data_IF_473694113013
#
_entry.id   IF_473694113013
#
_cell.length_a   1.000
_cell.length_b   1.000
_cell.length_c   1.000
_cell.angle_alpha   90.00
_cell.angle_beta   90.00
_cell.angle_gamma   90.00
#
_symmetry.space_group_name_H-M   'P 1'
#
loop_
_entity.id
_entity.type
_entity.pdbx_description
1 polymer ?
#
# COMPACT_ATOMS: atom_id res chain seq x y z
N UNK A 1 -9.44 14.56 9.87
CA UNK A 1 -8.00 14.09 9.58
C UNK A 1 -7.69 13.69 8.20
N UNK A 2 -8.17 12.34 8.32
CA UNK A 2 -8.06 11.37 6.93
C UNK A 2 -8.04 11.74 5.50
N UNK A 3 -9.55 12.96 5.63
CA UNK A 3 -9.74 12.92 4.27
C UNK A 3 -8.52 14.51 3.47
N UNK A 4 -8.86 15.10 4.54
CA UNK A 4 -7.69 16.04 4.34
C UNK A 4 -6.16 15.92 3.67
N UNK A 5 -5.82 14.92 4.28
CA UNK A 5 -4.63 14.18 4.00
C UNK A 5 -4.29 13.38 2.48
N UNK A 6 -5.61 12.35 2.41
CA UNK A 6 -6.01 12.10 0.99
C UNK A 6 -6.30 13.03 -0.43
N UNK A 7 -6.75 13.91 -0.18
CA UNK A 7 -6.75 15.27 -0.91
C UNK A 7 -5.75 16.01 -0.95
N UNK A 8 -4.60 16.07 0.39
CA UNK A 8 -3.36 16.54 -0.31
C UNK A 8 -2.59 15.36 -0.89
N UNK A 9 -2.57 14.49 -1.09
CA UNK A 9 -1.45 13.54 -1.72
C UNK A 9 -2.73 13.22 -3.02
N UNK A 10 -3.66 13.30 -3.14
CA UNK A 10 -4.11 13.62 -4.40
C UNK A 10 -3.60 14.93 -5.44
N UNK A 11 -3.77 16.00 -4.97
CA UNK A 11 -2.51 17.04 -5.11
C UNK A 11 -1.59 17.26 -5.68
N UNK A 12 -1.10 16.83 -4.38
CA UNK A 12 0.43 16.33 -4.68
C UNK A 12 0.99 15.59 -6.42
N UNK A 13 0.23 14.26 -6.51
CA UNK A 13 0.51 13.70 -7.65
C UNK A 13 -0.61 14.28 -8.88
N UNK A 14 -0.76 15.36 -8.79
CA UNK A 14 -1.29 16.18 -10.22
C UNK A 14 -2.41 16.37 -10.18
N UNK A 15 -3.25 16.04 -10.04
CA UNK A 15 -4.76 15.44 -9.90
C UNK A 15 -5.42 16.60 -9.38
N UNK A 16 -6.60 17.44 -10.18
CA UNK A 16 -7.38 18.16 -9.53
C UNK A 16 -8.89 17.96 -10.85
N UNK A 17 -10.42 17.47 -10.06
CA UNK A 17 -10.51 17.98 -9.42
C UNK A 17 -10.53 17.13 -8.72
N UNK A 18 -10.48 16.84 -7.01
CA UNK A 18 -10.69 15.89 -6.03
C UNK A 18 -11.86 15.77 -5.57
N UNK A 19 -12.28 14.30 -6.11
CA UNK A 19 -13.77 13.66 -5.70
C UNK A 19 -14.16 14.37 -4.39
N UNK A 20 -15.27 14.08 -4.25
CA UNK A 20 -16.08 14.22 -2.93
C UNK A 20 -16.18 13.15 -2.10
N UNK A 21 -16.32 11.90 -2.27
CA UNK A 21 -16.11 10.94 -1.65
C UNK A 21 -15.17 10.42 -0.95
N UNK A 22 -15.13 9.74 0.01
CA UNK A 22 -13.80 9.27 0.12
C UNK A 22 -13.10 8.25 -0.57
N UNK A 23 -14.57 7.10 -1.27
CA UNK A 23 -13.73 5.82 -2.00
C UNK A 23 -13.56 6.50 -3.19
N UNK A 24 -14.34 7.68 -3.87
CA UNK A 24 -13.82 7.89 -4.93
C UNK A 24 -12.19 8.15 -5.24
N UNK A 25 -11.95 9.74 -3.29
CA UNK A 25 -10.67 9.75 -3.50
C UNK A 25 -9.76 8.99 -3.45
N UNK A 26 -9.79 7.67 -2.32
CA UNK A 26 -8.88 6.26 -2.65
C UNK A 26 -8.64 5.88 -3.82
N UNK A 27 -9.86 5.49 -4.66
CA UNK A 27 -9.84 5.32 -5.99
C UNK A 27 -8.93 5.94 -6.66
N UNK A 28 -9.02 7.16 -7.20
CA UNK A 28 -8.14 8.08 -7.71
C UNK A 28 -6.84 8.22 -6.84
N UNK A 29 -6.67 8.48 -5.73
CA UNK A 29 -5.27 8.20 -5.49
C UNK A 29 -4.34 6.82 -5.49
N UNK A 30 -5.31 5.68 -5.09
CA UNK A 30 -5.14 4.18 -5.92
C UNK A 30 -4.26 4.59 -7.34
N UNK A 31 -5.11 4.66 -8.20
CA UNK A 31 -4.72 4.90 -9.67
C UNK A 31 -3.84 5.52 -9.71
N UNK A 32 -3.28 6.51 -9.33
CA UNK A 32 -2.47 7.89 -9.37
C UNK A 32 -0.84 6.91 -9.28
N UNK A 33 -1.29 6.66 -7.58
CA UNK A 33 0.52 5.68 -7.14
C UNK A 33 0.77 4.48 -7.59
N UNK A 34 -0.59 4.17 -8.46
CA UNK A 34 -0.15 3.01 -9.05
C UNK A 34 0.58 2.76 -10.29
N UNK A 35 0.10 4.02 -11.04
CA UNK A 35 0.53 4.37 -12.45
C UNK A 35 2.26 5.43 -12.26
N UNK A 36 2.76 5.83 -10.80
CA UNK A 36 3.52 6.63 -10.34
C UNK A 36 4.89 5.45 -10.94
N UNK A 37 5.77 6.11 -11.97
CA UNK A 37 7.34 5.65 -12.70
C UNK A 37 8.28 6.08 -10.77
N UNK A 38 9.36 4.80 -10.81
CA UNK A 38 10.19 4.84 -9.33
C UNK A 38 10.81 6.64 -9.48
N UNK A 39 10.36 7.59 -9.81
CA UNK A 39 11.52 8.59 -9.68
C UNK A 39 11.19 9.18 -7.99
N UNK A 40 12.51 10.00 -8.06
CA UNK A 40 12.46 10.33 -6.53
C UNK A 40 10.72 11.22 -5.81
N UNK A 41 10.85 11.71 -4.60
CA UNK A 41 9.74 12.34 -4.24
C UNK A 41 10.21 12.92 -2.89
N UNK A 42 9.36 13.89 -2.69
CA UNK A 42 9.75 14.95 -1.31
C UNK A 42 9.74 14.16 -0.43
N UNK A 43 10.49 14.73 1.14
CA UNK A 43 10.44 14.46 1.80
C UNK A 43 9.04 14.72 2.68
N UNK A 44 8.46 15.79 2.19
CA UNK A 44 7.01 15.87 2.79
C UNK A 44 5.95 15.07 2.13
N UNK A 45 5.76 14.76 1.24
CA UNK A 45 4.89 13.66 0.88
C UNK A 45 5.24 12.42 1.58
N UNK A 46 6.36 11.96 1.50
CA UNK A 46 6.66 10.17 2.18
C UNK A 46 5.99 10.60 3.57
N UNK A 47 6.33 11.82 4.54
CA UNK A 47 5.77 11.93 5.62
C UNK A 47 4.15 11.39 5.79
N UNK A 48 3.58 12.79 4.59
CA UNK A 48 2.23 12.50 4.40
C UNK A 48 1.66 11.57 3.51
N UNK A 49 2.26 10.23 3.28
CA UNK A 49 1.90 9.17 2.93
C UNK A 49 1.98 8.31 3.77
N UNK A 50 2.97 8.18 4.51
CA UNK A 50 3.25 7.62 5.75
C UNK A 50 2.36 7.94 6.72
N UNK A 51 2.16 9.22 7.37
CA UNK A 51 0.55 9.39 8.28
C UNK A 51 -0.35 8.93 7.98
N UNK A 52 -0.55 9.37 6.44
CA UNK A 52 -1.73 8.63 5.58
C UNK A 52 -2.25 7.15 6.07
N UNK A 53 -1.39 6.28 5.85
CA UNK A 53 -1.13 5.17 5.88
C UNK A 53 -0.91 4.25 7.19
N UNK A 54 -0.94 5.11 7.58
CA UNK A 54 -0.64 4.49 9.12
C UNK A 54 -1.60 4.74 9.99
N UNK A 55 -2.74 5.59 9.85
CA UNK A 55 -4.23 5.92 9.89
C UNK A 55 -5.10 5.00 9.29
N UNK A 56 -4.59 4.94 7.85
CA UNK A 56 -5.79 3.73 7.41
C UNK A 56 -5.30 2.61 8.00
N UNK A 57 -4.08 1.87 8.58
CA UNK A 57 -4.18 1.11 9.22
C UNK A 57 -4.79 0.71 10.69
N UNK A 58 -4.67 1.61 11.02
CA UNK A 58 -5.78 1.62 12.29
C UNK A 58 -6.97 1.76 12.49
N UNK A 59 -7.67 1.69 11.14
CA UNK A 59 -9.12 1.81 10.95
C UNK A 59 -9.92 0.13 11.48
N UNK A 60 -9.29 -0.56 10.90
CA UNK A 60 -9.58 -2.07 11.44
C UNK A 60 -8.73 -2.78 11.80
N UNK A 61 -9.02 -3.61 12.60
CA UNK A 61 -8.85 -4.81 13.29
C UNK A 61 -6.96 -5.36 12.71
N UNK A 62 -5.83 -4.90 13.54
CA UNK A 62 -4.51 -5.85 13.13
C UNK A 62 -4.63 -7.08 13.92
N UNK A 63 -4.18 -8.12 13.29
CA UNK A 63 -4.06 -9.64 13.86
C UNK A 63 -2.89 -9.76 13.62
N UNK A 64 -2.42 -10.71 14.78
CA UNK A 64 -1.24 -11.52 14.91
C UNK A 64 -0.99 -13.02 14.99
N UNK A 65 0.12 -13.54 14.64
CA UNK A 65 -0.07 -15.15 14.48
C UNK A 65 -1.12 -16.15 15.85
N UNK A 66 -0.95 -15.45 16.64
CA UNK A 66 -2.48 -15.58 17.82
C UNK A 66 -3.97 -16.10 17.20
N UNK A 67 -3.80 -15.34 16.52
CA UNK A 67 -5.33 -14.88 16.11
C UNK A 67 -5.34 -16.28 14.64
N UNK A 68 -4.38 -16.79 14.28
CA UNK A 68 -4.50 -17.78 13.18
C UNK A 68 -4.68 -18.64 13.45
N UNK A 69 -5.38 -19.72 12.66
CA UNK A 69 -5.50 -20.84 12.96
C UNK A 69 -4.07 -21.74 12.84
N UNK A 70 -3.90 -22.39 14.14
CA UNK A 70 -3.00 -23.90 14.21
C UNK A 70 -3.48 -24.60 12.93
N UNK A 71 -2.61 -25.22 12.00
CA UNK A 71 -2.59 -26.76 12.12
C UNK A 71 -1.71 -28.05 12.22
N UNK A 72 -1.74 -29.12 11.97
CA UNK A 72 -1.12 -30.31 12.58
C UNK A 72 0.20 -29.73 13.14
N UNK A 73 0.80 -29.31 12.07
CA UNK A 73 2.36 -28.77 11.66
C UNK A 73 2.62 -27.89 13.11
N UNK A 74 3.23 -27.87 13.98
CA UNK A 74 3.16 -26.37 14.89
C UNK A 74 3.45 -25.29 14.21
N UNK A 75 4.60 -25.12 13.44
CA UNK A 75 4.87 -23.93 12.64
C UNK A 75 4.13 -23.14 11.36
N UNK A 76 2.89 -23.91 10.89
CA UNK A 76 2.32 -23.51 9.93
C UNK A 76 0.54 -23.28 10.65
N UNK A 77 0.07 -22.05 9.97
CA UNK A 77 -0.66 -21.42 10.46
C UNK A 77 -1.85 -21.27 9.36
N UNK A 78 -3.36 -21.42 9.27
CA UNK A 78 -4.01 -20.42 8.14
C UNK A 78 -4.78 -19.36 9.09
N UNK A 79 -4.82 -18.65 7.88
CA UNK A 79 -5.26 -17.17 7.91
C UNK A 79 -5.96 -16.82 7.13
N UNK A 80 -6.93 -16.32 7.30
CA UNK A 80 -8.09 -15.71 6.29
C UNK A 80 -8.34 -14.19 6.60
N UNK A 81 -8.20 -13.49 5.65
CA UNK A 81 -8.11 -11.52 5.64
C UNK A 81 -7.25 -10.83 4.60
N UNK A 82 -7.07 -9.79 4.99
CA UNK A 82 -6.45 -9.12 4.54
C UNK A 82 -4.59 -8.74 4.86
N UNK A 83 -4.16 -9.25 4.03
CA UNK A 83 -2.89 -9.78 4.49
C UNK A 83 -1.80 -8.50 4.76
N UNK A 84 -2.45 -7.39 4.28
CA UNK A 84 -1.70 -5.76 4.96
C UNK A 84 -2.14 -5.79 6.19
N UNK A 85 -3.15 -6.60 7.25
CA UNK A 85 -3.44 -6.09 8.37
C UNK A 85 -3.25 -6.92 9.01
N UNK A 86 -2.19 -8.14 8.45
CA UNK A 86 -1.42 -9.56 9.73
C UNK A 86 -0.27 -8.84 9.86
N UNK A 87 0.30 -8.33 11.43
CA UNK A 87 1.71 -8.03 11.92
C UNK A 87 2.06 -9.57 12.25
N UNK A 88 3.35 -9.40 11.30
CA UNK A 88 4.64 -10.48 11.05
C UNK A 88 5.27 -9.99 10.50
N UNK A 89 6.45 -10.49 10.86
CA UNK A 89 8.16 -10.18 10.63
C UNK A 89 8.29 -9.85 8.94
N UNK A 90 7.82 -10.83 8.05
CA UNK A 90 7.46 -10.22 6.69
C UNK A 90 6.42 -10.77 6.09
N UNK A 91 6.17 -10.65 4.81
CA UNK A 91 4.89 -11.14 3.94
C UNK A 91 5.43 -11.35 2.88
N UNK A 92 5.21 -12.82 1.87
CA UNK A 92 5.78 -12.37 0.74
C UNK A 92 4.95 -11.87 -0.59
N UNK A 93 5.11 -10.95 -1.55
CA UNK A 93 4.67 -10.28 -2.59
C UNK A 93 4.66 -11.60 -3.95
N UNK A 94 3.97 -11.75 -4.73
CA UNK A 94 3.82 -11.93 -5.80
C UNK A 94 4.37 -11.05 -7.06
N UNK A 95 5.39 -10.47 -6.78
CA UNK A 95 5.71 -9.67 -8.02
C UNK A 95 5.98 -10.15 -9.27
N UNK A 96 6.00 -9.22 -10.22
CA UNK A 96 6.27 -9.32 -11.48
C UNK A 96 7.59 -8.74 -11.82
N UNK A 97 7.92 -9.50 -13.27
CA UNK A 97 9.04 -9.11 -13.56
C UNK A 97 10.04 -8.03 -13.25
N UNK A 98 9.02 -7.09 -13.70
CA UNK A 98 9.54 -5.53 -13.90
C UNK A 98 9.82 -5.58 -12.13
N UNK A 99 9.77 -6.17 -10.72
CA UNK A 99 9.55 -5.74 -9.72
C UNK A 99 9.32 -4.37 -9.04
N UNK A 100 8.30 -3.77 -9.49
CA UNK A 100 7.89 -1.93 -9.31
C UNK A 100 6.59 -2.45 -8.74
N UNK A 101 6.01 -3.11 -8.80
CA UNK A 101 4.91 -3.42 -8.26
C UNK A 101 3.90 -3.13 -9.68
N UNK A 102 2.67 -3.12 -9.87
CA UNK A 102 1.34 -3.09 -10.31
C UNK A 102 1.32 -1.93 -11.15
N UNK A 103 1.35 -1.48 -12.55
CA UNK A 103 0.85 -0.02 -12.94
C UNK A 103 -0.07 0.19 -13.62
N UNK A 104 -1.21 -0.84 -13.48
CA UNK A 104 -2.36 -0.98 -13.94
C UNK A 104 -3.32 -0.17 -12.95
N UNK A 105 -4.29 0.93 -12.92
CA UNK A 105 -4.71 1.23 -12.29
C UNK A 105 -5.83 0.73 -11.51
N UNK A 106 -5.84 0.43 -10.22
CA UNK A 106 -6.64 0.24 -9.33
C UNK A 106 -6.97 -1.30 -9.33
N UNK A 107 -6.25 -2.19 -10.27
CA UNK A 107 -6.16 -3.27 -10.44
C UNK A 107 -6.08 -4.57 -9.04
N UNK A 108 -6.74 -5.42 -9.42
CA UNK A 108 -6.95 -6.14 -8.22
C UNK A 108 -6.48 -7.87 -7.74
N UNK A 109 -5.00 -7.27 -7.71
CA UNK A 109 -3.84 -8.29 -7.72
C UNK A 109 -3.39 -7.95 -6.63
N UNK A 110 -2.46 -8.32 -5.71
CA UNK A 110 -1.85 -8.77 -4.82
C UNK A 110 -0.86 -7.94 -4.54
N UNK A 111 0.36 -8.00 -5.57
CA UNK A 111 0.77 -6.54 -5.96
C UNK A 111 0.69 -5.41 -5.42
N UNK A 112 -0.67 -5.22 -6.36
CA UNK A 112 -1.40 -3.64 -6.42
C UNK A 112 -0.97 -3.50 -4.95
N UNK A 113 -2.05 -4.30 -4.24
CA UNK A 113 -2.63 -4.08 -2.86
C UNK A 113 -1.34 -3.88 -1.81
N UNK A 114 0.09 -4.77 -1.87
CA UNK A 114 0.68 -4.63 -1.25
C UNK A 114 2.17 -3.39 -1.34
N UNK A 115 1.67 -2.69 -2.62
CA UNK A 115 2.44 -1.92 -2.96
C UNK A 115 1.86 -0.92 -2.85
N UNK A 116 0.51 -0.67 -2.71
CA UNK A 116 -0.23 0.62 -2.67
C UNK A 116 -0.64 1.16 -0.75
N UNK A 117 -0.60 -0.37 -0.24
CA UNK A 117 -0.82 -0.06 1.46
C UNK A 117 0.55 -0.06 2.23
N UNK A 118 2.02 -0.36 1.44
CA UNK A 118 2.96 -0.35 1.96
C UNK A 118 3.76 1.27 2.16
N UNK A 119 3.12 1.90 0.64
CA UNK A 119 3.14 3.76 0.23
C UNK A 119 4.34 3.16 -0.51
N UNK A 120 4.56 4.70 -1.79
CA UNK A 120 5.33 4.73 -2.57
C UNK A 120 6.74 4.09 -2.44
N UNK A 121 7.00 4.55 -1.35
CA UNK A 121 8.88 3.80 -0.56
C UNK A 121 9.14 2.99 -1.21
N UNK A 122 7.93 1.67 -1.04
CA UNK A 122 8.49 0.32 -1.33
C UNK A 122 8.78 0.09 -2.88
N UNK A 123 8.22 0.74 -4.24
CA UNK A 123 8.57 1.45 -4.97
C UNK A 123 10.08 1.56 -5.04
N UNK A 124 10.17 2.62 -4.21
CA UNK A 124 11.42 3.26 -4.19
C UNK A 124 12.65 2.57 -3.82
N UNK A 125 12.37 1.09 -3.00
CA UNK A 125 13.61 0.39 -2.49
C UNK A 125 13.68 -0.72 -3.97
N UNK A 126 12.78 -1.03 -4.00
CA UNK A 126 12.42 -2.13 -5.49
C UNK A 126 13.56 -1.61 -6.35
N UNK A 127 12.83 -0.61 -7.11
CA UNK A 127 13.87 0.71 -7.87
C UNK A 127 15.33 0.11 -7.74
N UNK A 128 15.68 0.59 -6.67
CA UNK A 128 17.06 0.68 -5.90
C UNK A 128 17.97 -0.67 -5.88
N UNK A 129 17.19 -1.67 -5.33
CA UNK A 129 17.63 -2.55 -5.70
C UNK A 129 17.89 -3.16 -6.86
N UNK A 130 17.08 -2.93 -7.84
CA UNK A 130 17.47 -3.22 -9.34
C UNK A 130 18.49 -2.96 -10.00
N UNK A 131 19.54 -1.79 -9.67
CA UNK A 131 20.29 -0.79 -9.60
C UNK A 131 21.71 -1.86 -9.67
N UNK A 132 21.60 -2.59 -8.90
CA UNK A 132 22.93 -3.64 -8.21
C UNK A 132 22.86 -4.35 -9.04
#
# INVERSE_FOLDING_TARGET
MFAQDLDDLIRHLGASPVPGSDEEKFRQYRGLVNQRLPYPVSQDYLDLESRFLAAWRQQEAIYHLADCQKTAHPSLYLWQGDITRLAVDAIVNAANSAMLGCFEPNHYCIDNQIHTFAGVGLRLACADLKKG
#
